data_IF_754894808026
#
_entry.id   IF_754894808026
#
_cell.length_a   1.000
_cell.length_b   1.000
_cell.length_c   1.000
_cell.angle_alpha   90.00
_cell.angle_beta   90.00
_cell.angle_gamma   90.00
#
_symmetry.space_group_name_H-M   'P 1'
#
loop_
_entity.id
_entity.type
_entity.pdbx_description
1 polymer ?
#
# COMPACT_ATOMS: atom_id res chain seq x y z
N UNK A 1 -18.08 -6.09 -12.05
CA UNK A 1 -17.90 -5.43 -10.96
C UNK A 1 -19.45 -5.55 -9.72
N UNK A 2 -20.05 -4.35 -10.07
CA UNK A 2 -20.89 -4.14 -9.10
C UNK A 2 -22.20 -5.32 -8.43
N UNK A 3 -22.64 -5.85 -9.48
CA UNK A 3 -23.52 -7.11 -9.64
C UNK A 3 -22.79 -7.89 -8.39
N UNK A 4 -21.45 -8.08 -8.07
CA UNK A 4 -20.73 -8.85 -7.79
C UNK A 4 -20.58 -8.89 -6.19
N UNK A 5 -20.73 -7.24 -5.98
CA UNK A 5 -20.36 -6.50 -4.67
C UNK A 5 -21.98 -6.51 -3.94
N UNK A 6 -23.02 -6.46 -4.66
CA UNK A 6 -24.31 -6.81 -4.08
C UNK A 6 -24.61 -8.19 -3.20
N UNK A 7 -24.22 -9.35 -4.27
CA UNK A 7 -24.21 -10.45 -3.75
C UNK A 7 -23.04 -11.05 -2.80
N UNK A 8 -21.90 -10.62 -2.56
CA UNK A 8 -20.99 -10.46 -1.52
C UNK A 8 -21.68 -10.23 0.18
N UNK A 9 -22.73 -8.55 -0.29
CA UNK A 9 -22.77 -7.92 0.54
C UNK A 9 -24.19 -8.26 1.13
N UNK A 10 -24.92 -9.23 0.53
CA UNK A 10 -26.10 -10.38 0.59
C UNK A 10 -25.86 -11.45 0.98
N UNK A 11 -24.78 -12.05 1.12
CA UNK A 11 -24.06 -13.31 1.74
C UNK A 11 -23.67 -13.28 3.38
N UNK A 12 -22.75 -11.73 3.21
CA UNK A 12 -22.25 -11.14 4.32
C UNK A 12 -23.36 -11.25 5.16
N UNK A 13 -24.60 -10.28 5.01
CA UNK A 13 -25.44 -9.55 5.71
C UNK A 13 -27.19 -9.90 6.27
N UNK A 14 -26.95 -11.11 5.57
CA UNK A 14 -28.05 -11.61 5.24
C UNK A 14 -29.40 -11.06 4.61
N UNK A 15 -29.37 -9.79 3.61
CA UNK A 15 -30.17 -8.65 3.64
C UNK A 15 -30.25 -8.85 1.84
N UNK A 16 -31.20 -8.36 0.89
CA UNK A 16 -31.74 -9.18 -0.14
C UNK A 16 -31.02 -8.62 -1.32
N UNK A 17 -30.29 -8.67 -2.38
CA UNK A 17 -29.66 -7.70 -3.25
C UNK A 17 -30.20 -6.83 -3.93
N UNK A 18 -31.63 -6.73 -3.90
CA UNK A 18 -33.00 -5.57 -4.14
C UNK A 18 -33.07 -5.33 -3.13
N UNK A 19 -32.99 -5.16 -1.79
CA UNK A 19 -32.68 -4.48 -0.91
C UNK A 19 -31.27 -3.61 -0.74
N UNK A 20 -30.44 -4.05 -1.27
CA UNK A 20 -28.85 -3.75 -0.94
C UNK A 20 -28.74 -2.52 -2.29
N UNK A 21 -29.31 -2.75 -3.82
CA UNK A 21 -29.07 -2.14 -4.90
C UNK A 21 -30.05 -1.10 -4.59
N UNK A 22 -31.13 -1.05 -3.86
CA UNK A 22 -32.13 0.26 -3.82
C UNK A 22 -31.41 0.97 -2.26
N UNK A 23 -31.39 0.96 -0.97
CA UNK A 23 -30.40 1.18 -0.39
C UNK A 23 -29.00 2.00 -1.08
N UNK A 24 -28.21 1.47 -1.48
CA UNK A 24 -27.06 2.15 -2.19
C UNK A 24 -27.32 3.39 -3.41
N UNK A 25 -28.40 3.05 -3.92
CA UNK A 25 -29.00 3.99 -4.75
C UNK A 25 -29.70 5.48 -3.73
N UNK A 26 -30.40 5.08 -2.98
CA UNK A 26 -30.46 6.16 -2.15
C UNK A 26 -29.16 6.75 -1.32
N UNK A 27 -28.64 6.43 -0.96
CA UNK A 27 -27.14 6.98 -0.43
C UNK A 27 -26.06 7.85 -0.98
N UNK A 28 -26.19 6.99 -2.61
CA UNK A 28 -25.15 7.96 -4.05
C UNK A 28 -26.16 8.93 -4.49
N UNK A 29 -27.53 8.74 -4.06
CA UNK A 29 -27.74 10.09 -4.34
C UNK A 29 -28.19 11.42 -3.63
N UNK A 30 -27.19 10.76 -2.32
CA UNK A 30 -26.68 11.94 -1.34
C UNK A 30 -27.97 11.75 -0.04
N UNK A 31 -28.91 11.03 0.29
CA UNK A 31 -29.69 10.44 1.42
C UNK A 31 -28.76 10.25 2.18
N UNK A 32 -29.15 10.86 3.99
CA UNK A 32 -28.43 10.47 4.95
C UNK A 32 -29.31 9.05 5.35
N UNK A 33 -28.37 8.42 5.94
CA UNK A 33 -28.72 7.15 6.73
C UNK A 33 -30.10 7.59 7.64
N UNK A 34 -30.03 8.37 8.90
CA UNK A 34 -31.04 8.35 9.45
C UNK A 34 -32.44 8.81 8.64
N UNK A 35 -32.50 9.72 7.42
CA UNK A 35 -33.42 9.73 6.69
C UNK A 35 -33.82 8.67 5.49
N UNK A 36 -32.79 7.69 4.89
CA UNK A 36 -33.50 6.57 4.40
C UNK A 36 -34.04 5.59 5.64
N UNK A 37 -33.83 5.43 7.08
CA UNK A 37 -34.24 4.26 7.58
C UNK A 37 -35.89 4.85 8.28
N UNK A 38 -35.79 6.44 7.94
CA UNK A 38 -37.24 6.95 8.60
C UNK A 38 -38.46 7.13 7.40
N UNK A 39 -38.12 7.39 6.33
CA UNK A 39 -38.79 7.80 5.47
C UNK A 39 -38.31 7.08 3.77
N UNK A 40 -37.59 6.14 4.02
CA UNK A 40 -37.71 5.87 2.46
C UNK A 40 -37.59 3.63 3.11
N UNK A 41 -38.78 3.72 4.25
CA UNK A 41 -38.68 2.18 4.45
C UNK A 41 -39.53 0.89 3.63
N UNK A 42 -40.07 2.11 3.20
CA UNK A 42 -41.15 1.45 1.71
C UNK A 42 -40.06 0.97 0.33
N UNK A 43 -38.63 1.52 0.40
CA UNK A 43 -37.87 1.32 -0.86
C UNK A 43 -36.79 0.44 -0.22
N UNK A 44 -36.60 0.44 1.07
CA UNK A 44 -35.43 -0.23 1.43
C UNK A 44 -35.92 -1.72 1.84
N UNK A 45 -37.35 -1.69 1.82
CA UNK A 45 -37.96 -3.25 2.78
C UNK A 45 -37.93 -3.32 4.25
N UNK A 46 -37.37 -2.01 4.90
CA UNK A 46 -37.22 -1.98 6.16
C UNK A 46 -36.75 -1.68 7.13
N UNK A 47 -35.45 -1.75 6.27
CA UNK A 47 -34.14 -1.62 7.08
C UNK A 47 -33.79 -0.35 7.67
N UNK A 48 -33.19 -1.19 9.17
CA UNK A 48 -33.07 -0.16 10.17
C UNK A 48 -31.59 0.90 10.27
N UNK A 49 -31.57 1.81 10.78
CA UNK A 49 -30.26 2.01 10.68
C UNK A 49 -28.95 1.97 10.69
N UNK A 50 -28.61 0.67 11.52
CA UNK A 50 -27.38 -0.28 11.38
C UNK A 50 -27.19 -0.84 10.30
N UNK A 51 -28.47 -1.77 9.73
CA UNK A 51 -28.80 -2.62 8.26
C UNK A 51 -27.80 -1.29 7.68
N UNK A 52 -28.26 -0.29 7.57
CA UNK A 52 -28.19 0.41 6.13
C UNK A 52 -26.77 0.91 6.26
N UNK A 53 -26.41 0.99 7.54
CA UNK A 53 -24.49 1.98 7.87
C UNK A 53 -23.77 -0.09 7.68
N UNK A 54 -24.17 -0.80 7.80
CA UNK A 54 -23.66 -2.20 7.47
C UNK A 54 -23.47 -2.42 6.23
N UNK A 55 -24.61 -1.77 5.13
CA UNK A 55 -24.25 -1.64 4.10
C UNK A 55 -23.43 -1.05 2.84
N UNK A 56 -23.35 0.14 3.85
CA UNK A 56 -22.42 1.32 3.48
C UNK A 56 -20.99 1.03 3.41
N UNK A 57 -20.61 0.59 4.62
CA UNK A 57 -19.59 0.31 5.29
C UNK A 57 -18.41 -1.28 3.93
N UNK A 58 -19.61 -1.90 4.04
CA UNK A 58 -19.48 -3.32 3.31
C UNK A 58 -18.87 -2.98 1.83
N UNK A 59 -19.75 -2.33 1.40
CA UNK A 59 -19.80 -1.23 0.00
C UNK A 59 -18.48 -0.74 -0.38
N UNK A 60 -18.29 0.15 0.96
CA UNK A 60 -16.94 0.78 0.64
C UNK A 60 -15.43 0.10 1.25
N UNK A 61 -15.44 -0.77 1.66
CA UNK A 61 -14.71 -1.75 2.11
C UNK A 61 -14.69 -2.73 0.54
N UNK A 62 -15.19 -2.83 -0.05
CA UNK A 62 -15.08 -3.59 -1.06
C UNK A 62 -14.36 -2.47 -2.74
N UNK A 63 -15.13 -1.18 -2.25
CA UNK A 63 -14.30 -0.16 -3.14
C UNK A 63 -12.61 0.09 -3.28
N UNK A 64 -12.56 -0.10 -1.96
CA UNK A 64 -11.19 0.28 -1.45
C UNK A 64 -10.24 -1.18 -1.76
N UNK A 65 -10.92 -2.22 -1.87
CA UNK A 65 -10.16 -3.49 -2.22
C UNK A 65 -10.03 -3.69 -3.95
N UNK A 66 -10.83 -3.22 -4.38
CA UNK A 66 -11.64 -2.97 -5.84
C UNK A 66 -9.90 -1.98 -6.65
N UNK A 67 -10.32 -0.90 -5.63
CA UNK A 67 -8.92 0.19 -6.03
C UNK A 67 -7.90 0.08 -5.42
N UNK A 68 -7.77 -1.16 -4.22
CA UNK A 68 -6.03 -1.49 -4.47
C UNK A 68 -5.80 -2.61 -5.06
N UNK A 69 -6.34 -3.64 -5.70
CA UNK A 69 -5.90 -4.68 -6.52
C UNK A 69 -5.90 -4.36 -8.06
N UNK A 70 -6.19 -2.99 -8.68
CA UNK A 70 -5.68 -2.57 -9.67
C UNK A 70 -4.88 -1.67 -9.41
N UNK A 71 -4.14 -0.98 -8.55
CA UNK A 71 -2.75 -0.72 -8.20
C UNK A 71 -2.00 -1.42 -8.41
N UNK A 72 -2.66 -2.71 -7.66
CA UNK A 72 -1.28 -3.83 -7.10
C UNK A 72 -1.38 -4.42 -8.53
N UNK A 73 -2.48 -4.26 -9.40
CA UNK A 73 -1.79 -5.32 -10.75
C UNK A 73 -1.07 -4.25 -11.58
N UNK A 74 -1.46 -3.14 -11.91
CA UNK A 74 -0.95 -2.05 -12.99
C UNK A 74 0.78 -2.29 -12.47
N UNK A 75 1.25 -2.07 -10.91
CA UNK A 75 2.76 -2.15 -10.28
C UNK A 75 2.79 -3.28 -10.98
N UNK A 76 2.81 -4.57 -10.40
CA UNK A 76 3.36 -5.79 -11.10
C UNK A 76 3.53 -6.27 -12.37
N UNK A 77 2.08 -5.33 -13.32
CA UNK A 77 2.61 -5.61 -14.99
C UNK A 77 3.82 -4.67 -15.21
N UNK A 78 3.61 -3.31 -14.36
CA UNK A 78 4.83 -2.73 -15.40
C UNK A 78 6.11 -2.71 -14.53
N UNK A 79 6.59 -3.52 -13.56
CA UNK A 79 7.54 -4.58 -13.34
C UNK A 79 7.73 -6.06 -14.28
N UNK A 80 6.94 -6.06 -15.42
CA UNK A 80 6.91 -7.63 -16.28
C UNK A 80 6.74 -8.96 -15.80
N UNK A 81 6.38 -8.42 -14.26
CA UNK A 81 6.33 -10.12 -13.57
C UNK A 81 4.58 -11.06 -13.23
N UNK A 82 4.24 -9.71 -13.99
CA UNK A 82 2.52 -10.46 -13.87
C UNK A 82 2.35 -11.53 -14.85
N UNK A 83 1.75 -12.91 -14.44
CA UNK A 83 1.53 -13.88 -14.85
C UNK A 83 -0.06 -14.29 -15.19
N UNK A 84 -0.72 -15.07 -15.85
CA UNK A 84 -2.34 -15.40 -15.84
C UNK A 84 -2.73 -16.08 -14.38
N UNK A 85 -2.00 -16.70 -13.71
CA UNK A 85 -2.20 -17.56 -13.00
C UNK A 85 -2.14 -15.92 -10.96
N UNK A 86 -1.13 -15.58 -11.14
CA UNK A 86 -1.20 -14.17 -10.17
C UNK A 86 -2.39 -12.90 -10.50
N UNK A 87 -2.34 -12.59 -11.78
CA UNK A 87 -3.59 -11.96 -11.92
C UNK A 87 -4.87 -12.51 -11.61
N UNK A 88 -4.92 -14.02 -11.81
CA UNK A 88 -6.54 -14.67 -10.96
C UNK A 88 -6.43 -14.89 -9.47
N UNK A 89 -5.22 -14.96 -9.38
CA UNK A 89 -5.48 -14.79 -7.55
C UNK A 89 -5.71 -13.75 -7.14
N UNK A 90 -5.08 -12.30 -7.38
CA UNK A 90 -5.43 -11.27 -7.09
C UNK A 90 -7.01 -11.10 -7.04
N UNK A 91 -7.35 -11.03 -8.57
CA UNK A 91 -8.77 -11.03 -8.52
C UNK A 91 -9.67 -11.86 -7.55
N UNK A 92 -9.25 -12.79 -7.84
CA UNK A 92 -10.36 -13.82 -6.64
C UNK A 92 -10.32 -13.26 -5.23
N UNK A 93 -9.15 -12.54 -4.49
CA UNK A 93 -8.98 -12.34 -3.53
C UNK A 93 -9.93 -11.20 -3.13
N UNK A 94 -10.22 -10.91 -1.90
CA UNK A 94 -11.40 -10.32 -1.04
C UNK A 94 -11.15 -9.96 0.21
N UNK A 95 -9.73 -10.40 0.69
CA UNK A 95 -9.38 -9.96 1.82
C UNK A 95 -8.18 -9.53 1.87
N UNK A 96 -8.37 -7.89 2.32
CA UNK A 96 -7.12 -6.94 2.67
C UNK A 96 -5.42 -7.84 2.80
N UNK A 97 -5.79 -8.79 3.73
CA UNK A 97 -4.67 -8.68 4.18
C UNK A 97 -3.87 -9.98 3.54
N UNK A 98 -4.71 -10.86 2.48
CA UNK A 98 -4.08 -11.74 1.90
C UNK A 98 -3.49 -11.06 0.78
N UNK A 99 -4.24 -9.99 0.02
CA UNK A 99 -3.92 -9.55 -1.09
C UNK A 99 -2.79 -8.58 -0.74
N UNK A 100 -2.66 -7.54 0.51
CA UNK A 100 -1.24 -7.37 0.52
C UNK A 100 0.08 -8.97 0.78
N UNK A 101 -0.10 -9.66 1.21
CA UNK A 101 0.74 -10.76 1.45
C UNK A 101 0.95 -11.33 -0.11
N UNK A 102 0.22 -11.35 -1.00
CA UNK A 102 0.03 -11.64 -2.30
C UNK A 102 1.34 -10.81 -3.02
N UNK A 103 0.93 -9.30 -2.21
CA UNK A 103 1.92 -8.24 -3.54
C UNK A 103 3.28 -8.19 -2.50
N UNK A 104 3.34 -8.55 -1.12
CA UNK A 104 4.49 -8.12 -0.51
C UNK A 104 5.77 -8.35 -1.41
N UNK A 105 6.15 -9.91 -2.25
CA UNK A 105 7.32 -10.19 -3.03
C UNK A 105 7.54 -8.72 -4.15
N UNK A 106 6.13 -8.77 -4.88
CA UNK A 106 6.46 -7.10 -5.74
C UNK A 106 6.75 -5.88 -5.25
N UNK A 107 5.94 -5.70 -4.39
CA UNK A 107 6.13 -4.52 -3.76
C UNK A 107 7.26 -3.32 -4.28
N UNK A 108 7.26 -2.45 -4.46
CA UNK A 108 8.27 -1.72 -5.05
C UNK A 108 9.15 -1.22 -3.63
N UNK A 109 10.42 -1.21 -3.18
CA UNK A 109 10.92 -0.89 -2.20
C UNK A 109 10.75 0.29 -2.13
N UNK A 110 10.84 1.05 -1.55
CA UNK A 110 10.52 2.66 -0.63
C UNK A 110 12.08 2.81 -1.49
N UNK A 111 11.84 4.03 -2.19
CA UNK A 111 13.59 4.72 -2.29
C UNK A 111 14.23 5.24 -1.27
N UNK A 112 14.61 4.49 -0.19
CA UNK A 112 15.66 5.01 1.00
C UNK A 112 16.18 6.18 0.79
N UNK A 113 16.93 6.75 1.27
CA UNK A 113 18.10 7.93 1.54
C UNK A 113 19.26 7.58 1.55
N UNK A 114 19.08 5.75 1.87
CA UNK A 114 20.72 4.70 1.39
C UNK A 114 20.64 4.43 -0.09
N UNK A 115 19.13 4.59 -0.45
CA UNK A 115 19.24 3.77 -1.93
C UNK A 115 19.72 4.54 -2.47
N UNK A 116 19.13 5.79 -2.71
CA UNK A 116 19.54 7.00 -3.29
C UNK A 116 21.16 7.51 -3.57
N UNK A 117 21.85 7.44 -1.81
CA UNK A 117 23.32 7.46 -2.13
C UNK A 117 23.66 6.44 -2.97
N UNK A 118 23.45 5.33 -2.46
CA UNK A 118 24.13 4.00 -3.27
C UNK A 118 24.33 4.30 -4.85
N UNK A 119 23.23 4.65 -5.64
CA UNK A 119 22.97 5.08 -6.81
C UNK A 119 24.10 6.44 -7.18
N UNK A 120 24.47 6.89 -5.95
CA UNK A 120 25.15 8.72 -6.12
C UNK A 120 26.79 7.54 -6.22
N UNK A 121 26.94 6.27 -6.15
CA UNK A 121 27.89 5.59 -5.47
C UNK A 121 28.77 5.66 -4.33
N UNK A 122 28.08 5.87 -3.54
CA UNK A 122 28.57 6.28 -2.38
C UNK A 122 28.95 5.28 -1.38
N UNK A 123 28.66 3.62 -1.86
CA UNK A 123 28.46 2.79 -0.84
C UNK A 123 29.59 2.21 -0.63
N UNK A 124 30.95 2.50 -1.53
CA UNK A 124 32.30 2.42 -0.85
C UNK A 124 32.92 3.43 -0.26
N UNK A 125 32.72 4.08 0.09
CA UNK A 125 32.39 5.51 0.87
C UNK A 125 32.04 4.93 2.39
N UNK A 126 30.81 4.46 2.25
CA UNK A 126 30.08 4.08 3.47
C UNK A 126 31.14 2.85 3.96
N UNK A 127 31.56 2.09 3.43
CA UNK A 127 32.22 0.47 3.66
C UNK A 127 33.53 1.42 4.17
N UNK A 128 34.09 2.23 4.03
CA UNK A 128 35.15 2.83 3.75
C UNK A 128 35.26 3.61 5.87
N UNK A 129 33.66 4.14 5.81
CA UNK A 129 33.82 4.48 7.62
C UNK A 129 33.59 3.91 8.16
N UNK A 130 32.87 2.76 7.92
CA UNK A 130 32.58 1.81 8.80
C UNK A 130 33.61 0.67 8.94
N UNK A 131 34.87 0.71 8.18
CA UNK A 131 35.78 0.35 9.43
C UNK A 131 36.39 1.22 10.32
N UNK A 132 35.98 2.13 10.13
CA UNK A 132 36.55 3.30 11.16
C UNK A 132 38.45 3.56 11.24
N UNK A 133 38.70 2.97 10.38
CA UNK A 133 40.28 3.06 10.47
C UNK A 133 41.28 4.40 9.09
N UNK A 134 40.40 5.07 9.05
CA UNK A 134 40.81 6.31 8.44
C UNK A 134 40.26 7.99 9.19
N UNK A 135 41.46 8.30 10.15
CA UNK A 135 41.54 8.88 10.51
C UNK A 135 41.15 10.68 9.90
N UNK A 136 41.18 10.46 8.62
CA UNK A 136 40.95 11.97 7.95
C UNK A 136 39.36 11.57 7.05
N UNK A 137 38.27 11.82 7.29
CA UNK A 137 37.30 10.42 6.60
C UNK A 137 37.22 11.73 5.29
N UNK A 138 37.06 12.91 5.80
CA UNK A 138 37.24 14.23 4.92
C UNK A 138 37.52 13.99 3.19
N UNK A 139 39.11 13.98 3.55
CA UNK A 139 39.48 13.83 2.35
C UNK A 139 39.54 12.43 1.53
N UNK A 140 38.82 11.39 2.55
CA UNK A 140 38.31 10.66 1.13
C UNK A 140 36.60 10.84 0.49
N UNK A 141 36.20 11.81 1.33
CA UNK A 141 34.98 11.99 1.03
C UNK A 141 35.23 12.48 -0.25
N UNK A 142 36.59 13.38 0.08
CA UNK A 142 36.18 14.23 -1.65
C UNK A 142 36.45 13.73 -3.11
N UNK A 143 36.82 12.42 -2.91
CA UNK A 143 37.26 11.72 -4.10
C UNK A 143 35.51 11.41 -4.63
N UNK A 144 34.96 11.49 -3.96
CA UNK A 144 33.50 11.25 -4.58
C UNK A 144 32.67 11.81 -4.70
N UNK A 145 33.21 13.30 -4.59
CA UNK A 145 32.71 14.57 -5.28
C UNK A 145 32.47 14.44 -6.69
N UNK A 146 31.28 13.47 -7.19
CA UNK A 146 30.86 13.74 -9.45
C UNK A 146 29.80 13.52 -8.79
N UNK A 147 29.59 13.72 -9.93
CA UNK A 147 27.88 13.96 -10.65
C UNK A 147 27.44 14.45 -9.81
N UNK A 148 26.30 13.75 -8.97
CA UNK A 148 24.80 14.64 -8.29
C UNK A 148 25.27 14.65 -7.05
N UNK A 149 26.19 14.31 -6.45
CA UNK A 149 27.54 14.60 -5.15
C UNK A 149 28.20 16.00 -5.43
N UNK A 150 27.22 16.89 -4.69
CA UNK A 150 27.95 18.60 -4.88
C UNK A 150 28.84 19.12 -4.05
N UNK A 151 29.32 18.32 -3.03
CA UNK A 151 30.46 18.64 -2.21
C UNK A 151 30.94 17.28 -1.24
N UNK A 152 31.93 17.53 -0.06
CA UNK A 152 32.36 16.96 0.94
C UNK A 152 30.97 16.22 1.78
N UNK A 153 30.37 17.49 2.08
CA UNK A 153 29.55 16.79 3.20
C UNK A 153 28.40 16.40 2.84
N UNK A 154 27.94 16.40 1.33
CA UNK A 154 26.93 15.33 0.65
C UNK A 154 27.29 13.93 0.67
N UNK A 155 28.59 13.79 0.25
CA UNK A 155 29.16 12.78 0.24
C UNK A 155 29.05 12.08 1.54
N UNK A 156 29.63 12.63 2.65
CA UNK A 156 29.62 11.98 4.43
C UNK A 156 28.17 11.63 4.93
N UNK A 157 27.16 12.68 4.11
CA UNK A 157 25.88 12.31 4.68
C UNK A 157 25.23 11.32 3.65
N UNK A 158 25.09 11.08 2.31
CA UNK A 158 24.69 9.89 1.76
C UNK A 158 25.31 8.66 2.25
N UNK A 159 26.80 8.76 2.77
CA UNK A 159 27.33 7.61 3.63
C UNK A 159 26.94 7.21 4.47
N UNK A 160 26.83 8.05 5.40
CA UNK A 160 25.56 7.88 7.17
C UNK A 160 24.31 7.80 6.48
N UNK A 161 23.50 7.68 5.54
CA UNK A 161 22.30 7.40 5.22
C UNK A 161 22.09 5.67 5.45
N UNK A 162 23.56 5.30 4.53
CA UNK A 162 23.86 3.60 4.04
C UNK A 162 23.84 3.07 5.08
N UNK A 163 25.34 3.44 6.48
CA UNK A 163 25.63 3.51 7.19
C UNK A 163 24.26 2.98 8.36
N UNK A 164 23.44 3.94 8.56
CA UNK A 164 22.45 4.16 9.30
C UNK A 164 21.37 3.23 8.89
N UNK A 165 21.10 2.76 7.84
CA UNK A 165 20.08 1.41 7.24
C UNK A 165 20.80 0.38 7.43
N UNK A 166 22.20 0.15 7.16
CA UNK A 166 22.93 -1.60 7.37
C UNK A 166 22.61 -1.32 9.18
N UNK A 167 22.91 -0.86 9.90
CA UNK A 167 22.58 -0.85 11.54
C UNK A 167 21.50 -1.02 12.18
N UNK A 168 20.25 -0.48 11.32
CA UNK A 168 19.01 -0.61 11.25
C UNK A 168 18.31 -2.09 10.90
N UNK A 169 19.06 -2.27 9.90
CA UNK A 169 18.94 -3.85 9.26
C UNK A 169 19.32 -5.36 10.29
N UNK A 170 20.57 -4.70 10.96
CA UNK A 170 21.31 -5.51 11.50
C UNK A 170 20.45 -5.40 12.96
N UNK A 171 20.29 -4.70 13.86
CA UNK A 171 19.87 -5.00 15.01
C UNK A 171 17.92 -5.56 14.63
N UNK A 172 17.28 -5.64 13.55
CA UNK A 172 16.24 -6.32 13.29
C UNK A 172 16.40 -8.16 13.75
N UNK A 173 17.51 -8.60 13.20
CA UNK A 173 18.10 -9.41 12.86
C UNK A 173 18.21 -10.18 14.41
N UNK A 174 18.71 -9.29 15.14
CA UNK A 174 19.59 -9.64 16.49
C UNK A 174 17.84 -9.50 17.76
N UNK A 175 16.55 -9.48 17.34
CA UNK A 175 15.80 -9.00 17.98
C UNK A 175 14.77 -10.63 18.41
N UNK A 176 15.34 -11.79 18.10
CA UNK A 176 14.29 -12.76 18.31
C UNK A 176 15.37 -13.69 19.36
#
# INVERSE_FOLDING_TARGET
>A
MIQHFHRMISAALGISEKQIVQTLGLLNDGATIPFISRYRKEVTGGLDEVQIESIKTHYEKLNEIAKRKETILNTIQEQGKLTAELQKRIEETWDNTLLEDIYLPYKPKRKTRAEAARQKGLEPLATLLMLQRDPHPEERAANYVKGDVKNVEDALKGARDIIAEHVSDCLLYTSD
#
